data_IF_414350451985
#
_entry.id   IF_414350451985
#
_cell.length_a   1.000
_cell.length_b   1.000
_cell.length_c   1.000
_cell.angle_alpha   90.00
_cell.angle_beta   90.00
_cell.angle_gamma   90.00
#
_symmetry.space_group_name_H-M   'P 1'
#
loop_
_entity.id
_entity.type
_entity.pdbx_description
1 polymer ?
#
# COMPACT_ATOMS: atom_id res chain seq x y z
N UNK A 1 6.77 -22.28 36.31
CA UNK A 1 6.30 -21.68 35.01
C UNK A 1 4.64 -21.19 35.58
N UNK A 2 3.93 -20.38 34.92
CA UNK A 2 2.45 -20.33 34.51
C UNK A 2 1.92 -19.96 33.46
N UNK A 3 1.18 -20.89 32.95
CA UNK A 3 0.07 -20.68 31.56
C UNK A 3 -0.56 -19.41 32.06
N UNK A 4 -0.87 -18.33 30.96
CA UNK A 4 -1.18 -17.72 31.04
C UNK A 4 -2.36 -16.62 29.87
N UNK A 5 -2.03 -18.01 28.98
CA UNK A 5 -2.74 -17.29 27.95
C UNK A 5 -2.58 -18.63 26.61
N UNK A 6 -3.77 -19.62 25.99
CA UNK A 6 -4.00 -20.10 24.94
C UNK A 6 -4.69 -19.23 23.82
N UNK A 7 -3.81 -19.01 22.80
CA UNK A 7 -3.91 -18.19 21.64
C UNK A 7 -4.36 -18.97 20.27
N UNK A 8 -5.65 -19.66 19.87
CA UNK A 8 -5.42 -20.20 18.23
C UNK A 8 -4.97 -19.64 17.40
N UNK A 9 -4.41 -20.22 16.68
CA UNK A 9 -3.68 -20.11 15.27
C UNK A 9 -4.22 -20.27 14.27
N UNK A 10 -4.13 -19.97 13.02
CA UNK A 10 -4.65 -20.81 11.60
C UNK A 10 -3.01 -20.91 10.83
N UNK A 11 -2.82 -21.83 10.12
CA UNK A 11 -2.24 -22.18 9.03
C UNK A 11 -0.98 -22.25 9.56
N UNK A 12 -0.68 -22.84 11.19
CA UNK A 12 0.87 -23.48 12.10
C UNK A 12 1.92 -22.50 11.82
N UNK A 13 1.81 -21.54 12.52
CA UNK A 13 2.61 -20.38 12.14
C UNK A 13 3.98 -21.28 12.54
N UNK A 14 5.02 -21.22 12.06
CA UNK A 14 6.42 -22.43 12.74
C UNK A 14 6.79 -21.45 13.45
N UNK A 15 7.61 -19.75 13.75
CA UNK A 15 8.49 -19.31 14.54
C UNK A 15 7.53 -18.22 14.47
N UNK A 16 8.42 -17.29 15.55
CA UNK A 16 7.77 -15.72 16.16
C UNK A 16 9.22 -15.40 16.41
N UNK A 17 9.13 -13.53 16.48
CA UNK A 17 9.96 -12.82 16.89
C UNK A 17 9.51 -12.07 18.06
N UNK A 18 9.89 -11.22 18.63
CA UNK A 18 9.61 -10.32 19.83
C UNK A 18 10.60 -8.78 19.74
N UNK A 19 9.37 -7.89 19.45
CA UNK A 19 10.78 -6.28 19.60
C UNK A 19 9.64 -5.22 20.67
N UNK A 20 10.31 -4.35 21.50
CA UNK A 20 9.95 -4.01 21.96
C UNK A 20 8.99 -2.66 21.20
N UNK A 21 8.06 -1.96 21.87
CA UNK A 21 7.19 -1.36 21.35
C UNK A 21 8.07 0.20 20.66
N UNK A 22 9.18 0.76 21.36
CA UNK A 22 10.27 1.87 21.07
C UNK A 22 10.86 1.48 19.96
N UNK A 23 11.15 -0.19 19.46
CA UNK A 23 11.85 -0.23 18.28
C UNK A 23 11.62 0.18 16.84
N UNK A 24 10.33 0.06 16.56
CA UNK A 24 9.77 0.19 15.66
C UNK A 24 8.59 1.42 15.55
N UNK A 25 9.14 2.48 14.33
CA UNK A 25 8.14 3.24 14.36
C UNK A 25 7.81 3.26 12.91
N UNK A 26 6.15 2.98 12.92
CA UNK A 26 6.05 3.30 11.79
C UNK A 26 4.99 4.34 11.40
N UNK A 27 4.94 4.63 9.91
CA UNK A 27 4.09 6.01 9.33
C UNK A 27 2.25 5.52 9.44
N UNK A 28 1.76 6.96 9.19
CA UNK A 28 0.50 7.03 9.39
C UNK A 28 0.00 6.88 8.34
N UNK A 29 0.42 7.98 7.56
CA UNK A 29 0.29 7.87 6.54
C UNK A 29 1.28 7.81 5.01
N UNK A 30 1.17 7.24 3.41
CA UNK A 30 1.83 7.43 2.36
C UNK A 30 2.15 8.72 1.78
N UNK A 31 3.45 8.47 1.81
CA UNK A 31 4.19 9.65 0.81
C UNK A 31 3.69 9.66 -0.35
N UNK A 32 3.64 10.49 -1.42
CA UNK A 32 2.87 10.90 -2.50
C UNK A 32 4.13 10.48 -3.34
N UNK A 33 4.92 10.54 -2.94
CA UNK A 33 6.95 10.49 -3.41
C UNK A 33 6.68 8.72 -3.34
N UNK A 34 6.09 7.73 -2.60
CA UNK A 34 6.52 6.52 -2.02
C UNK A 34 7.18 5.64 -3.33
N UNK A 35 8.16 4.89 -3.20
CA UNK A 35 8.68 3.75 -4.30
C UNK A 35 7.75 3.01 -4.48
N UNK A 36 6.91 2.61 -3.51
CA UNK A 36 6.14 1.01 -3.83
C UNK A 36 5.16 1.20 -4.78
N UNK A 37 4.71 2.97 -5.18
CA UNK A 37 3.71 3.38 -6.36
C UNK A 37 4.56 3.80 -7.46
N UNK A 38 5.53 4.08 -7.14
CA UNK A 38 6.59 5.15 -8.91
C UNK A 38 6.28 5.13 -9.75
N UNK A 39 6.01 3.35 -9.84
CA UNK A 39 5.87 3.51 -11.80
C UNK A 39 4.75 3.18 -11.87
N UNK A 40 3.91 3.70 -11.37
CA UNK A 40 2.35 3.42 -11.66
C UNK A 40 2.25 5.45 -11.57
N UNK A 41 3.01 6.21 -10.61
CA UNK A 41 2.93 7.53 -11.19
C UNK A 41 3.22 8.03 -12.24
N UNK A 42 4.96 7.32 -12.48
CA UNK A 42 5.48 7.73 -14.08
C UNK A 42 4.66 7.23 -14.96
N UNK A 43 3.93 6.21 -15.50
CA UNK A 43 2.81 6.29 -16.04
C UNK A 43 1.43 6.88 -16.13
N UNK A 44 1.06 7.50 -15.08
CA UNK A 44 0.25 9.03 -15.35
C UNK A 44 0.77 9.92 -15.49
N UNK A 45 2.28 9.85 -15.44
CA UNK A 45 3.10 11.23 -15.94
C UNK A 45 3.19 11.47 -17.78
N UNK A 46 3.22 9.94 -18.05
CA UNK A 46 3.26 9.69 -19.68
C UNK A 46 1.64 9.56 -19.85
N UNK A 47 0.70 9.96 -19.56
CA UNK A 47 -0.44 9.71 -19.68
C UNK A 47 -0.97 11.27 -19.41
N UNK A 48 -0.10 12.03 -19.03
CA UNK A 48 -0.62 13.76 -18.89
C UNK A 48 -1.33 13.82 -17.55
N UNK A 49 -1.85 13.26 -16.23
CA UNK A 49 -2.94 12.97 -15.61
C UNK A 49 -2.03 13.67 -14.28
N UNK A 50 -2.51 14.54 -13.46
CA UNK A 50 -2.52 14.69 -12.14
C UNK A 50 -3.15 13.73 -11.25
N UNK A 51 -2.50 13.20 -10.60
CA UNK A 51 -3.23 11.94 -9.55
C UNK A 51 -3.74 12.40 -8.52
N UNK A 52 -3.60 13.78 -8.04
CA UNK A 52 -4.44 14.41 -6.86
C UNK A 52 -5.18 15.03 -7.21
N UNK A 53 -5.80 15.00 -8.02
CA UNK A 53 -7.08 15.70 -9.18
C UNK A 53 -7.56 15.48 -9.97
N UNK A 54 -7.27 14.36 -11.12
CA UNK A 54 -7.78 14.24 -12.19
C UNK A 54 -8.89 13.02 -11.91
N UNK A 55 -9.86 12.93 -12.72
CA UNK A 55 -10.85 11.74 -13.37
C UNK A 55 -10.83 11.49 -14.01
N UNK A 56 -10.23 10.91 -15.26
CA UNK A 56 -9.92 10.57 -16.78
C UNK A 56 -10.00 9.46 -16.92
N UNK A 57 -10.65 9.20 -18.25
CA UNK A 57 -10.31 7.64 -18.44
C UNK A 57 -9.17 7.90 -20.29
N UNK A 58 -8.43 7.47 -19.60
CA UNK A 58 -7.34 7.01 -21.09
C UNK A 58 -7.32 6.13 -21.70
N UNK A 59 -7.61 5.99 -23.29
CA UNK A 59 -7.78 4.78 -24.24
C UNK A 59 -6.85 4.76 -25.45
N UNK A 60 -6.13 3.43 -25.54
CA UNK A 60 -5.09 3.30 -26.20
C UNK A 60 -5.38 1.93 -26.97
N UNK A 61 -5.91 2.00 -28.57
CA UNK A 61 -6.22 0.76 -29.08
C UNK A 61 -7.29 0.53 -27.71
N UNK A 62 -7.13 -1.11 -27.91
CA UNK A 62 -7.99 -1.89 -27.09
C UNK A 62 -7.91 -2.19 -25.19
N UNK A 63 -6.96 -0.59 -24.90
CA UNK A 63 -6.45 -0.60 -23.48
C UNK A 63 -7.37 0.54 -22.89
N UNK A 64 -7.90 0.51 -21.84
CA UNK A 64 -8.27 1.48 -21.05
C UNK A 64 -7.82 1.88 -19.82
N UNK A 65 -7.57 3.02 -19.42
CA UNK A 65 -6.62 2.94 -17.90
C UNK A 65 -7.49 4.50 -17.28
N UNK A 66 -8.24 4.29 -16.18
CA UNK A 66 -9.00 4.54 -15.59
C UNK A 66 -8.93 5.30 -14.06
N UNK A 67 -8.43 6.52 -14.12
CA UNK A 67 -7.81 7.49 -13.33
C UNK A 67 -8.86 8.43 -12.30
N UNK A 68 -9.00 7.78 -11.18
CA UNK A 68 -10.26 8.84 -10.21
C UNK A 68 -9.41 8.78 -8.81
N UNK A 69 -9.93 10.15 -8.04
CA UNK A 69 -9.98 10.56 -6.91
C UNK A 69 -10.75 9.70 -6.18
N UNK A 70 -10.56 9.65 -4.67
CA UNK A 70 -11.26 8.84 -3.59
C UNK A 70 -11.54 10.52 -3.00
N UNK A 71 -12.25 11.28 -2.78
CA UNK A 71 -12.64 12.44 -1.60
C UNK A 71 -13.47 12.19 -0.36
#
# INVERSE_FOLDING_TARGET
MKLVHDGPTFAEPHDCILARRDQIKTRKIWDRKDPFFAETVERAEKDGVDLMKDNKVIREDNKVRVYMVSM
#
